data_IF_728022350164
#
_entry.id   IF_728022350164
#
_cell.length_a   1.000
_cell.length_b   1.000
_cell.length_c   1.000
_cell.angle_alpha   90.00
_cell.angle_beta   90.00
_cell.angle_gamma   90.00
#
_symmetry.space_group_name_H-M   'P 1'
#
loop_
_entity.id
_entity.type
_entity.pdbx_description
1 polymer ?
#
# COMPACT_ATOMS: atom_id res chain seq x y z
N UNK A 1 21.85 32.77 43.86
CA UNK A 1 22.42 32.99 42.44
C UNK A 1 23.02 31.53 41.86
N UNK A 2 21.93 30.53 41.04
CA UNK A 2 22.26 28.95 41.18
C UNK A 2 21.96 29.00 39.57
N UNK A 3 23.30 28.56 38.88
CA UNK A 3 22.93 27.90 37.88
C UNK A 3 22.35 27.55 36.45
N UNK A 4 23.35 28.00 35.14
CA UNK A 4 22.54 28.25 34.10
C UNK A 4 22.32 27.04 33.63
N UNK A 5 21.26 26.40 33.31
CA UNK A 5 21.67 25.17 32.17
C UNK A 5 22.27 25.35 30.70
N UNK A 6 22.88 25.00 30.01
CA UNK A 6 23.19 25.08 29.10
C UNK A 6 23.11 23.85 28.60
N UNK A 7 21.59 23.18 27.75
CA UNK A 7 21.78 22.18 27.47
C UNK A 7 21.94 22.16 26.02
N UNK A 8 22.48 21.50 25.04
CA UNK A 8 22.72 21.08 24.25
C UNK A 8 22.13 21.06 23.17
N UNK A 9 22.20 21.93 21.71
CA UNK A 9 21.87 21.49 20.45
C UNK A 9 22.41 20.30 20.00
N UNK A 10 21.05 19.26 19.89
CA UNK A 10 21.26 18.10 19.27
C UNK A 10 21.80 17.91 17.61
N UNK A 11 22.51 17.20 17.44
CA UNK A 11 23.61 16.98 16.63
C UNK A 11 22.69 16.86 15.17
N UNK A 12 23.26 17.56 14.32
CA UNK A 12 22.85 17.59 12.20
C UNK A 12 22.47 16.64 12.23
N UNK A 13 21.47 16.08 11.47
CA UNK A 13 20.84 14.12 10.86
C UNK A 13 21.60 14.12 9.51
N UNK A 14 22.93 14.86 9.04
CA UNK A 14 23.48 15.21 7.95
C UNK A 14 24.47 14.21 7.92
N UNK A 15 25.19 13.60 8.62
CA UNK A 15 26.84 12.85 8.91
C UNK A 15 26.22 11.22 8.62
N UNK A 16 25.67 11.08 8.24
CA UNK A 16 25.85 9.25 7.49
C UNK A 16 25.94 9.39 5.82
N UNK A 17 26.47 9.14 4.65
CA UNK A 17 27.08 9.10 3.69
C UNK A 17 27.76 7.73 4.08
N UNK A 18 27.58 6.76 3.87
CA UNK A 18 28.22 5.22 3.20
C UNK A 18 28.32 5.15 1.92
N UNK A 19 29.70 4.98 1.75
CA UNK A 19 30.09 4.96 0.43
C UNK A 19 30.67 3.60 0.11
N UNK A 20 29.79 3.10 -0.81
CA UNK A 20 30.08 1.66 -1.31
C UNK A 20 29.48 1.52 -3.01
N UNK A 21 30.63 1.93 -3.77
CA UNK A 21 30.60 1.34 -4.81
C UNK A 21 30.64 -0.22 -5.50
N UNK A 22 29.77 -1.18 -6.38
CA UNK A 22 30.03 -2.24 -6.43
C UNK A 22 29.08 -2.78 -7.60
N UNK A 23 29.60 -2.06 -8.87
CA UNK A 23 29.46 -3.15 -9.69
C UNK A 23 29.57 -4.61 -10.24
N UNK A 24 28.78 -5.41 -10.05
CA UNK A 24 28.79 -6.94 -10.68
C UNK A 24 27.51 -7.49 -11.09
N UNK A 25 27.51 -7.75 -12.97
CA UNK A 25 26.58 -8.35 -13.58
C UNK A 25 26.19 -9.81 -13.38
N UNK A 26 25.57 -10.27 -12.92
CA UNK A 26 24.72 -11.71 -13.84
C UNK A 26 23.41 -12.44 -13.29
N UNK A 27 22.56 -12.41 -14.32
CA UNK A 27 21.56 -13.42 -14.61
C UNK A 27 21.24 -14.17 -12.93
N UNK A 28 20.04 -13.16 -12.78
CA UNK A 28 18.91 -14.12 -12.18
C UNK A 28 17.92 -13.13 -12.21
N UNK A 29 16.40 -13.21 -12.81
CA UNK A 29 15.22 -12.72 -12.52
C UNK A 29 15.05 -13.26 -11.30
N UNK A 30 15.53 -12.08 -10.52
CA UNK A 30 14.62 -11.68 -9.17
C UNK A 30 13.64 -11.57 -9.74
N UNK A 31 12.19 -12.61 -9.78
CA UNK A 31 10.79 -11.98 -8.94
C UNK A 31 11.26 -11.52 -7.90
N UNK A 32 11.56 -9.79 -7.77
CA UNK A 32 11.76 -9.07 -6.64
C UNK A 32 10.35 -8.82 -6.19
N UNK A 33 9.94 -9.76 -5.22
CA UNK A 33 8.43 -9.32 -4.89
C UNK A 33 8.57 -7.83 -4.66
N UNK A 34 7.93 -7.54 -5.79
CA UNK A 34 7.32 -6.09 -5.55
C UNK A 34 6.25 -5.80 -4.32
N UNK A 35 6.73 -5.54 -2.97
CA UNK A 35 6.52 -4.98 -2.12
C UNK A 35 4.79 -3.94 -1.98
N UNK A 36 3.74 -5.22 -2.55
CA UNK A 36 2.89 -4.44 -2.54
C UNK A 36 2.45 -3.82 -1.43
N UNK A 37 2.83 -2.81 -0.74
CA UNK A 37 2.15 -2.02 0.09
C UNK A 37 0.89 -1.32 0.16
N UNK A 38 -0.14 -2.07 1.37
CA UNK A 38 -1.55 -1.47 0.79
C UNK A 38 -1.27 0.14 1.34
N UNK A 39 -2.50 1.10 0.85
CA UNK A 39 -1.95 2.23 1.12
C UNK A 39 -3.07 2.66 2.48
N UNK A 40 -2.07 3.45 3.31
CA UNK A 40 -3.12 3.59 4.69
C UNK A 40 -3.79 4.33 4.47
N UNK A 41 -4.95 3.91 5.11
CA UNK A 41 -6.30 4.62 4.85
C UNK A 41 -6.76 5.57 6.51
N UNK A 42 -7.04 6.57 6.24
CA UNK A 42 -7.95 7.36 7.45
C UNK A 42 -8.86 6.93 7.79
N UNK A 43 -9.77 7.16 8.88
CA UNK A 43 -10.92 7.26 9.10
C UNK A 43 -11.77 7.78 8.01
N UNK A 44 -11.98 9.09 7.45
CA UNK A 44 -12.74 9.95 6.79
C UNK A 44 -12.30 8.77 5.40
N UNK A 45 -11.01 8.74 4.64
CA UNK A 45 -11.09 8.07 3.33
C UNK A 45 -11.91 6.90 3.73
N UNK A 46 -12.10 5.77 5.12
CA UNK A 46 -13.03 4.78 4.96
C UNK A 46 -14.54 5.18 4.63
N UNK A 47 -14.83 6.17 5.51
CA UNK A 47 -16.21 6.47 5.41
C UNK A 47 -16.28 7.12 3.86
N UNK A 48 -15.77 7.67 3.10
CA UNK A 48 -15.91 8.59 2.01
C UNK A 48 -16.49 7.47 1.01
N UNK A 49 -15.89 5.84 1.01
CA UNK A 49 -16.27 4.54 0.15
C UNK A 49 -17.55 4.32 0.60
N UNK A 50 -18.31 4.65 1.38
CA UNK A 50 -19.74 4.57 1.29
C UNK A 50 -20.61 4.89 0.14
N UNK A 51 -21.54 3.83 -0.38
CA UNK A 51 -22.73 3.78 -1.04
C UNK A 51 -23.42 5.28 -1.06
N UNK A 52 -23.81 6.25 0.22
CA UNK A 52 -24.60 6.82 0.38
C UNK A 52 -23.97 8.21 -0.19
N UNK A 53 -22.38 8.33 -0.19
CA UNK A 53 -21.87 9.44 -0.84
C UNK A 53 -21.64 9.83 -2.35
N UNK A 54 -21.85 8.23 -2.92
CA UNK A 54 -21.59 8.63 -4.24
C UNK A 54 -22.85 8.73 -5.07
N UNK A 55 -22.71 10.22 -5.87
CA UNK A 55 -23.73 10.82 -6.49
C UNK A 55 -23.96 9.93 -8.02
N UNK A 56 -23.07 9.05 -8.33
CA UNK A 56 -22.81 8.92 -9.58
C UNK A 56 -24.28 8.11 -10.48
N UNK A 57 -25.13 7.58 -9.38
CA UNK A 57 -26.42 6.92 -9.44
C UNK A 57 -27.09 7.84 -10.16
N UNK A 58 -27.24 8.93 -10.23
CA UNK A 58 -27.82 10.44 -10.45
C UNK A 58 -27.99 10.51 -11.80
N UNK A 59 -26.73 9.85 -12.69
CA UNK A 59 -26.39 10.37 -14.27
C UNK A 59 -25.67 8.87 -14.60
N UNK A 60 -26.40 7.89 -14.20
CA UNK A 60 -26.44 6.33 -14.78
C UNK A 60 -27.61 6.20 -15.37
N UNK A 61 -27.50 5.72 -16.62
CA UNK A 61 -28.67 5.27 -17.85
C UNK A 61 -29.28 4.29 -17.57
N UNK A 62 -28.06 2.91 -17.02
CA UNK A 62 -28.73 1.89 -16.93
C UNK A 62 -29.02 1.84 -14.92
N UNK A 63 -30.20 0.92 -14.44
CA UNK A 63 -29.71 0.88 -13.23
C UNK A 63 -29.42 -0.47 -12.73
N UNK A 64 -27.91 -1.09 -13.57
CA UNK A 64 -27.24 -2.03 -12.90
C UNK A 64 -26.38 -1.55 -11.74
N UNK A 65 -26.75 -1.06 -10.35
CA UNK A 65 -26.14 -0.90 -9.16
C UNK A 65 -25.25 -2.37 -8.81
N UNK A 66 -24.18 -2.27 -9.48
CA UNK A 66 -23.46 -3.63 -8.74
C UNK A 66 -22.93 -2.96 -7.33
N UNK A 67 -23.62 -3.46 -6.42
CA UNK A 67 -22.84 -3.41 -5.00
C UNK A 67 -21.43 -3.64 -4.37
N UNK A 68 -20.35 -2.91 -4.35
CA UNK A 68 -19.18 -3.14 -3.83
C UNK A 68 -19.19 -4.37 -3.16
N UNK A 69 -18.32 -5.69 -3.06
CA UNK A 69 -18.52 -6.44 -1.90
C UNK A 69 -16.94 -6.04 -1.36
N UNK A 70 -17.07 -5.92 -0.15
CA UNK A 70 -15.93 -5.23 0.74
C UNK A 70 -16.32 -6.00 1.91
N UNK A 71 -14.37 -6.88 2.34
CA UNK A 71 -14.49 -7.55 4.04
C UNK A 71 -13.09 -6.94 4.37
N UNK A 72 -13.22 -6.79 5.70
CA UNK A 72 -11.58 -6.95 6.68
C UNK A 72 -10.98 -8.01 6.71
N UNK A 73 -9.85 -8.27 6.94
CA UNK A 73 -8.58 -9.23 7.35
C UNK A 73 -7.29 -8.69 8.41
N UNK A 74 -7.26 -9.32 8.89
CA UNK A 74 -5.66 -9.04 9.96
C UNK A 74 -4.53 -9.84 8.87
N UNK A 75 -4.79 -10.85 7.68
CA UNK A 75 -3.46 -11.14 6.98
C UNK A 75 -2.42 -10.16 6.23
N UNK A 76 -1.15 -10.71 5.91
CA UNK A 76 -0.83 -9.75 5.26
C UNK A 76 -1.14 -9.54 3.39
N UNK A 77 -0.71 -7.93 3.04
CA UNK A 77 -1.17 -7.97 1.88
C UNK A 77 -0.50 -9.11 0.79
N UNK A 78 0.54 -9.96 1.43
CA UNK A 78 0.96 -10.85 -0.02
C UNK A 78 0.34 -12.01 0.07
N UNK A 79 -0.56 -12.57 2.07
CA UNK A 79 -1.20 -13.55 1.86
C UNK A 79 -2.76 -13.36 0.93
N UNK A 80 -3.10 -12.31 1.34
CA UNK A 80 -4.39 -11.86 0.65
C UNK A 80 -4.20 -11.73 -1.03
N UNK A 81 -2.91 -11.28 -2.23
CA UNK A 81 -2.85 -11.86 -3.11
C UNK A 81 -2.03 -12.94 -3.48
N UNK A 82 -1.77 -13.88 -2.55
CA UNK A 82 -1.68 -15.21 -2.86
C UNK A 82 -2.79 -16.01 -3.37
N UNK A 83 -3.98 -15.81 -2.15
CA UNK A 83 -5.16 -16.15 -2.30
C UNK A 83 -5.79 -15.74 -3.24
N UNK A 84 -6.02 -14.29 -3.25
CA UNK A 84 -6.30 -13.91 -4.63
C UNK A 84 -6.04 -14.42 -6.06
N UNK A 85 -4.97 -14.89 -6.45
CA UNK A 85 -4.29 -15.94 -7.33
C UNK A 85 -4.66 -16.65 -7.78
N UNK A 86 -4.28 -17.33 -6.45
CA UNK A 86 -5.13 -18.83 -6.57
C UNK A 86 -6.34 -19.59 -6.81
N UNK A 87 -7.59 -18.47 -6.28
CA UNK A 87 -8.99 -18.28 -6.71
C UNK A 87 -9.01 -18.00 -7.99
N UNK A 88 -7.99 -17.13 -8.80
CA UNK A 88 -8.33 -16.54 -10.25
C UNK A 88 -7.61 -17.88 -11.11
N UNK A 89 -6.83 -18.51 -10.97
CA UNK A 89 -6.23 -19.49 -11.61
C UNK A 89 -7.44 -20.62 -11.55
N UNK A 90 -8.07 -20.98 -10.17
CA UNK A 90 -9.15 -21.93 -10.43
C UNK A 90 -10.36 -21.44 -11.29
N UNK A 91 -10.90 -20.11 -11.74
CA UNK A 91 -11.02 -19.41 -11.99
C UNK A 91 -10.95 -19.31 -13.64
N UNK A 92 -10.52 -19.30 -14.24
CA UNK A 92 -9.31 -19.13 -15.76
C UNK A 92 -9.75 -17.73 -15.79
N UNK A 93 -8.85 -16.80 -14.64
CA UNK A 93 -9.46 -15.04 -15.23
C UNK A 93 -7.78 -14.76 -14.80
N UNK A 94 -8.21 -13.91 -15.95
CA UNK A 94 -6.10 -13.16 -16.20
C UNK A 94 -5.92 -12.41 -15.17
N UNK A 95 -4.99 -12.18 -14.62
CA UNK A 95 -4.47 -11.56 -13.04
C UNK A 95 -3.85 -10.59 -14.13
N UNK A 96 -3.69 -9.40 -13.32
CA UNK A 96 -2.27 -7.98 -13.92
C UNK A 96 -2.34 -7.52 -12.44
N UNK A 97 -0.77 -7.63 -12.06
CA UNK A 97 -0.70 -6.72 -11.06
C UNK A 97 0.15 -5.23 -11.25
N UNK A 98 -0.29 -4.57 -10.71
CA UNK A 98 0.03 -3.11 -10.83
C UNK A 98 0.94 -2.74 -9.99
#
# INVERSE_FOLDING_TARGET
MLDQEQDKSPRSIFDIVDDLDAESSSGHIEQHPLTMNPTCLNAFDIISLSPAFDLSSLFKKDKICRSDARFTTQNSASTIVSRLKEVAYMGSFKVTIC
#
